data_IF_606381293273
#
_entry.id   IF_606381293273
#
_cell.length_a   1.000
_cell.length_b   1.000
_cell.length_c   1.000
_cell.angle_alpha   90.00
_cell.angle_beta   90.00
_cell.angle_gamma   90.00
#
_symmetry.space_group_name_H-M   'P 1'
#
loop_
_entity.id
_entity.type
_entity.pdbx_description
1 polymer ?
#
# COMPACT_ATOMS: atom_id res chain seq x y z
N UNK A 1 25.40 -5.40 1.51
CA UNK A 1 24.24 -6.39 2.06
C UNK A 1 23.83 -4.91 2.75
N UNK A 2 22.12 -4.73 2.91
CA UNK A 2 21.34 -3.40 3.54
C UNK A 2 19.98 -3.87 3.64
N UNK A 3 18.76 -2.51 4.20
CA UNK A 3 18.06 -2.70 3.97
C UNK A 3 17.47 -2.06 3.02
N UNK A 4 16.35 -1.65 2.34
CA UNK A 4 15.61 -0.68 1.33
C UNK A 4 14.35 -0.47 1.65
N UNK A 5 14.13 0.61 2.09
CA UNK A 5 12.50 0.70 2.25
C UNK A 5 11.92 1.08 0.89
N UNK A 6 10.85 0.54 0.99
CA UNK A 6 9.91 1.46 -0.03
C UNK A 6 8.36 1.09 0.40
N UNK A 7 7.82 2.19 0.20
CA UNK A 7 6.97 2.89 0.34
C UNK A 7 5.61 3.05 -0.91
N UNK A 8 4.65 2.05 -0.88
CA UNK A 8 3.77 1.89 -1.77
C UNK A 8 2.15 2.57 -0.85
N UNK A 9 1.99 3.22 -1.89
CA UNK A 9 0.59 3.91 -2.08
C UNK A 9 -0.47 3.02 -2.94
N UNK A 10 -1.21 2.27 -1.82
CA UNK A 10 -2.37 0.79 -2.33
C UNK A 10 -3.62 1.70 -2.37
N UNK A 11 -3.92 2.27 -4.12
CA UNK A 11 -5.49 2.54 -4.10
C UNK A 11 -6.70 1.76 -4.28
N UNK A 12 -7.72 1.59 -3.98
CA UNK A 12 -8.78 0.65 -3.97
C UNK A 12 -8.56 -0.71 -2.98
N UNK A 13 -7.99 -0.26 -1.97
CA UNK A 13 -7.98 -1.34 -1.25
C UNK A 13 -9.48 -1.73 -0.60
N UNK A 14 -10.67 -0.28 -0.47
CA UNK A 14 -11.80 -0.92 -0.08
C UNK A 14 -12.25 -1.91 -0.66
N UNK A 15 -11.84 -2.48 -1.52
CA UNK A 15 -12.65 -3.12 -2.80
C UNK A 15 -12.20 -4.78 -2.24
N UNK A 16 -13.11 -6.15 -2.85
CA UNK A 16 -12.82 -7.33 -2.48
C UNK A 16 -11.63 -7.55 -3.10
N UNK A 17 -11.17 -7.41 -4.14
CA UNK A 17 -9.75 -7.71 -4.86
C UNK A 17 -8.32 -7.02 -3.95
N UNK A 18 -8.22 -5.82 -4.20
CA UNK A 18 -7.77 -5.22 -3.05
C UNK A 18 -7.40 -5.36 -1.95
N UNK A 19 -8.34 -5.82 -1.22
CA UNK A 19 -8.21 -5.60 0.08
C UNK A 19 -7.98 -6.96 0.47
N UNK A 20 -8.25 -8.35 -0.31
CA UNK A 20 -8.37 -9.47 0.05
C UNK A 20 -7.39 -10.20 -0.72
N UNK A 21 -6.85 -9.94 -1.79
CA UNK A 21 -5.75 -10.53 -2.37
C UNK A 21 -4.30 -10.06 -2.32
N UNK A 22 -4.27 -8.34 -2.13
CA UNK A 22 -3.66 -7.26 -2.20
C UNK A 22 -2.91 -6.79 -1.10
N UNK A 23 -3.53 -6.45 -0.51
CA UNK A 23 -3.40 -5.72 0.86
C UNK A 23 -3.22 -7.02 1.89
N UNK A 24 -4.32 -8.22 2.28
CA UNK A 24 -3.97 -8.79 3.28
C UNK A 24 -2.80 -10.21 2.64
N UNK A 25 -3.20 -10.69 1.58
CA UNK A 25 -2.06 -12.09 1.06
C UNK A 25 -1.35 -11.98 0.07
N UNK A 26 -0.66 -10.13 -0.11
CA UNK A 26 0.55 -9.59 0.23
C UNK A 26 1.28 -8.98 0.47
N UNK A 27 0.73 -7.91 0.63
CA UNK A 27 1.05 -6.43 1.18
C UNK A 27 1.72 -6.93 2.69
N UNK A 28 0.52 -6.81 3.23
CA UNK A 28 0.90 -7.35 4.91
C UNK A 28 2.13 -8.53 5.13
N UNK A 29 2.16 -9.53 4.47
CA UNK A 29 3.25 -10.52 4.19
C UNK A 29 4.35 -10.30 4.17
N UNK A 30 4.90 -8.90 3.02
CA UNK A 30 5.64 -8.77 2.58
C UNK A 30 5.96 -7.83 3.52
N UNK A 31 5.33 -6.66 4.22
CA UNK A 31 5.82 -5.84 5.33
C UNK A 31 6.00 -6.66 6.71
N UNK A 32 6.03 -8.00 7.03
CA UNK A 32 6.15 -8.50 7.76
C UNK A 32 7.70 -9.19 8.05
N UNK A 33 7.33 -9.93 6.46
CA UNK A 33 8.44 -10.82 6.41
C UNK A 33 9.81 -10.36 5.25
N UNK A 34 9.46 -8.70 5.17
CA UNK A 34 10.44 -8.01 3.78
C UNK A 34 10.73 -9.32 3.03
N UNK A 35 11.41 -8.78 1.51
CA UNK A 35 11.76 -9.64 0.59
C UNK A 35 13.39 -9.80 0.73
N UNK A 36 13.89 -10.84 0.07
CA UNK A 36 15.51 -10.81 0.16
C UNK A 36 15.75 -10.92 -1.69
N UNK A 37 16.55 -9.99 -1.40
CA UNK A 37 17.13 -10.13 -3.25
C UNK A 37 18.20 -10.74 -3.34
N UNK A 38 18.52 -11.53 -4.75
CA UNK A 38 19.73 -11.93 -4.83
C UNK A 38 21.39 -11.76 -4.46
N UNK A 39 21.45 -10.00 -4.68
CA UNK A 39 22.52 -9.39 -4.17
C UNK A 39 22.92 -9.54 -2.27
N UNK A 40 21.49 -9.84 -1.77
CA UNK A 40 21.44 -10.02 -0.07
C UNK A 40 21.25 -8.90 0.47
N UNK A 41 20.41 -7.96 -0.56
CA UNK A 41 19.56 -6.49 -0.15
C UNK A 41 18.43 -7.45 0.39
N UNK A 42 18.01 -6.75 1.87
CA UNK A 42 16.27 -6.80 2.06
C UNK A 42 15.76 -5.74 1.88
N UNK A 43 14.08 -5.42 1.07
CA UNK A 43 13.45 -4.80 0.74
C UNK A 43 12.49 -4.75 1.69
N UNK A 44 12.18 -3.54 2.75
CA UNK A 44 10.84 -3.47 3.63
C UNK A 44 9.65 -2.78 2.90
N UNK A 45 8.58 -3.06 2.87
CA UNK A 45 7.27 -2.45 2.40
C UNK A 45 6.69 -1.79 3.52
N UNK A 46 6.16 -0.28 3.04
CA UNK A 46 4.95 0.22 4.19
C UNK A 46 4.18 0.55 3.34
N UNK A 47 3.00 0.11 3.68
CA UNK A 47 2.18 0.73 2.70
C UNK A 47 1.48 1.84 3.39
N UNK A 48 0.86 2.75 2.38
CA UNK A 48 -0.25 3.95 2.86
C UNK A 48 -1.74 3.28 1.79
N UNK A 49 -2.74 3.18 2.66
CA UNK A 49 -3.76 2.69 2.11
C UNK A 49 -4.33 4.31 1.28
N UNK A 50 -4.81 4.23 0.03
CA UNK A 50 -5.70 5.38 -0.55
C UNK A 50 -7.43 4.49 -0.96
N UNK A 51 -7.63 5.64 -0.55
CA UNK A 51 -9.16 5.36 -0.67
C UNK A 51 -10.35 6.40 -0.71
N UNK A 52 -11.63 6.09 -1.51
CA UNK A 52 -12.50 7.73 -1.27
C UNK A 52 -13.42 7.69 -0.48
N UNK A 53 -13.50 6.76 0.62
CA UNK A 53 -14.36 6.45 1.98
C UNK A 53 -13.38 6.89 2.89
N UNK A 54 -13.47 7.59 3.84
CA UNK A 54 -12.14 7.98 5.26
C UNK A 54 -12.59 6.80 6.27
N UNK A 55 -13.66 6.99 6.42
CA UNK A 55 -14.21 6.13 7.63
C UNK A 55 -14.00 4.30 7.35
N UNK A 56 -14.35 4.05 5.78
CA UNK A 56 -13.70 2.45 5.88
C UNK A 56 -11.85 2.11 5.64
N UNK A 57 -11.73 3.26 4.65
CA UNK A 57 -9.86 3.13 4.71
C UNK A 57 -9.32 3.39 5.92
N UNK A 58 -9.55 4.40 7.26
CA UNK A 58 -9.11 4.34 8.42
C UNK A 58 -9.78 2.90 9.27
N UNK A 59 -10.81 2.46 9.46
CA UNK A 59 -10.99 1.04 9.53
C UNK A 59 -10.06 -0.04 9.12
N UNK A 60 -9.46 -0.14 8.14
CA UNK A 60 -8.71 -0.92 7.62
C UNK A 60 -7.42 -0.74 7.95
N UNK A 61 -7.09 0.47 8.07
CA UNK A 61 -5.56 0.88 8.34
C UNK A 61 -5.68 0.85 10.10
N UNK A 62 -6.34 1.29 11.21
CA UNK A 62 -6.51 0.31 12.54
C UNK A 62 -6.59 -0.88 12.41
N UNK A 63 -7.28 -1.76 11.60
CA UNK A 63 -7.19 -3.20 12.01
C UNK A 63 -5.63 -3.89 11.80
N UNK A 64 -4.80 -3.00 10.48
CA UNK A 64 -4.02 -4.18 10.17
C UNK A 64 -2.80 -2.78 10.34
N UNK A 65 -2.79 -2.17 11.33
CA UNK A 65 -1.73 -1.50 11.99
C UNK A 65 -0.45 -0.40 10.83
N UNK A 66 -1.67 0.03 10.24
CA UNK A 66 -0.85 0.94 8.77
C UNK A 66 -1.25 2.15 9.11
N UNK A 67 -0.16 2.65 9.61
CA UNK A 67 -0.12 4.11 10.16
C UNK A 67 -0.26 5.54 9.03
N UNK A 68 -0.54 5.00 7.90
CA UNK A 68 -0.57 6.04 6.76
C UNK A 68 -1.96 5.56 6.26
N UNK A 69 -2.54 6.83 5.70
CA UNK A 69 -3.63 6.81 5.09
C UNK A 69 -4.42 7.84 4.34
N UNK A 70 -4.86 8.23 2.90
CA UNK A 70 -5.30 9.20 2.76
C UNK A 70 -6.58 8.82 2.00
N UNK A 71 -7.10 10.36 1.38
CA UNK A 71 -8.11 10.28 0.49
C UNK A 71 -8.33 11.31 -0.41
N UNK A 72 -6.96 11.72 -0.75
CA UNK A 72 -6.55 12.88 -1.50
C UNK A 72 -5.30 12.08 -2.24
N UNK A 73 -5.99 11.42 -3.49
CA UNK A 73 -4.99 11.08 -4.01
C UNK A 73 -3.23 11.74 -4.75
N UNK A 74 -4.15 13.33 -5.18
CA UNK A 74 -3.32 14.01 -5.96
C UNK A 74 -2.02 14.45 -4.86
N UNK A 75 -2.55 14.59 -3.88
CA UNK A 75 -1.92 14.45 -2.43
C UNK A 75 -0.63 13.64 -2.84
N UNK A 76 -0.47 12.31 -2.53
CA UNK A 76 -0.21 11.41 -2.76
C UNK A 76 0.81 11.13 -3.85
N UNK A 77 0.28 11.32 -5.22
CA UNK A 77 1.34 11.11 -6.30
C UNK A 77 2.08 12.02 -6.30
N UNK A 78 1.90 13.61 -5.23
CA UNK A 78 2.80 14.20 -5.52
C UNK A 78 3.88 14.40 -4.62
N UNK A 79 4.04 13.19 -3.27
CA UNK A 79 4.82 12.80 -2.65
C UNK A 79 5.85 12.41 -3.27
N UNK A 80 6.99 12.52 -2.76
CA UNK A 80 8.43 11.91 -3.42
C UNK A 80 8.77 11.45 -2.60
N UNK A 81 8.39 11.10 -1.62
CA UNK A 81 8.44 9.87 -0.63
C UNK A 81 7.76 8.49 -0.67
N UNK A 82 6.82 8.68 -1.88
CA UNK A 82 6.43 7.21 -2.62
C UNK A 82 6.96 7.07 -3.71
N UNK A 83 7.58 5.52 -3.37
CA UNK A 83 8.35 4.72 -4.78
C UNK A 83 7.17 4.19 -5.34
N UNK A 84 5.83 3.46 -5.06
CA UNK A 84 5.30 2.98 -5.96
C UNK A 84 4.00 3.28 -5.74
N UNK A 85 2.95 3.45 -6.91
CA UNK A 85 1.50 3.44 -7.07
C UNK A 85 1.21 1.95 -7.39
N UNK A 86 0.17 1.58 -6.59
CA UNK A 86 -0.36 0.48 -7.28
C UNK A 86 -2.09 0.83 -7.31
N UNK A 87 -2.62 0.46 -8.28
CA UNK A 87 -3.98 0.51 -8.30
C UNK A 87 -4.89 -0.80 -8.15
N UNK A 88 -6.13 -0.92 -7.92
CA UNK A 88 -6.75 -2.01 -7.57
C UNK A 88 -8.39 -1.42 -7.75
N UNK A 89 -8.68 -0.41 -8.16
CA UNK A 89 -10.32 0.10 -8.40
C UNK A 89 -10.46 -0.71 -9.71
N UNK A 90 -12.02 -0.39 -9.94
CA UNK A 90 -12.29 -0.86 -11.17
C UNK A 90 -11.66 0.02 -12.64
N UNK A 91 -11.40 -0.74 -13.27
CA UNK A 91 -10.51 -0.20 -14.53
C UNK A 91 -11.49 1.22 -14.88
N UNK A 92 -12.55 1.16 -14.97
CA UNK A 92 -13.09 2.37 -15.67
C UNK A 92 -12.77 3.84 -14.77
N UNK A 93 -12.68 3.25 -13.57
CA UNK A 93 -12.36 4.71 -12.56
C UNK A 93 -11.08 5.05 -12.38
N UNK A 94 -9.77 4.47 -13.04
CA UNK A 94 -8.37 4.96 -13.45
C UNK A 94 -8.51 5.71 -13.68
N UNK A 95 -8.33 7.07 -13.70
CA UNK A 95 -7.89 7.95 -14.25
C UNK A 95 -5.80 8.07 -14.86
#
# INVERSE_FOLDING_TARGET
MGTKKLTIAMNGITGRMGYRQHLVRSILPLREEGLELPDGTRIEVEPILVGRRPDAVAEIAERHGVERWETDLDKVLADDGVDIYFDAQLTNLRR
#
